data_IF_876777128731
#
_entry.id   IF_876777128731
#
_cell.length_a   1.000
_cell.length_b   1.000
_cell.length_c   1.000
_cell.angle_alpha   90.00
_cell.angle_beta   90.00
_cell.angle_gamma   90.00
#
_symmetry.space_group_name_H-M   'P 1'
#
loop_
_entity.id
_entity.type
_entity.pdbx_description
1 polymer ?
#
# COMPACT_ATOMS: atom_id res chain seq x y z
N UNK A 1 20.14 -46.60 -20.49
CA UNK A 1 21.00 -45.16 -19.68
C UNK A 1 19.80 -44.30 -20.11
N UNK A 2 19.23 -44.23 -18.61
CA UNK A 2 20.04 -42.76 -18.08
C UNK A 2 20.32 -41.51 -19.11
N UNK A 3 19.57 -40.73 -19.24
CA UNK A 3 18.51 -39.94 -18.40
C UNK A 3 18.67 -38.26 -18.53
N UNK A 4 18.59 -37.33 -17.96
CA UNK A 4 17.85 -36.98 -16.97
C UNK A 4 16.55 -36.89 -16.94
N UNK A 5 15.36 -36.68 -16.79
CA UNK A 5 15.12 -35.30 -16.21
C UNK A 5 14.13 -34.95 -15.32
N UNK A 6 13.94 -33.88 -14.50
CA UNK A 6 12.50 -33.13 -13.75
C UNK A 6 11.93 -32.76 -13.99
N UNK A 7 11.07 -32.44 -14.08
CA UNK A 7 9.62 -31.78 -14.29
C UNK A 7 9.61 -30.17 -14.60
N UNK A 8 9.72 -30.22 -16.26
CA UNK A 8 10.27 -28.79 -16.36
C UNK A 8 9.34 -28.21 -18.18
N UNK A 9 8.40 -27.12 -17.36
CA UNK A 9 7.35 -26.85 -18.58
C UNK A 9 8.01 -25.94 -19.74
N UNK A 10 9.07 -25.11 -19.33
CA UNK A 10 10.28 -24.64 -19.63
C UNK A 10 10.30 -25.42 -21.66
N UNK A 11 11.34 -26.20 -21.61
CA UNK A 11 11.29 -26.41 -22.97
C UNK A 11 10.48 -27.01 -24.23
N UNK A 12 9.36 -27.87 -23.24
CA UNK A 12 7.88 -27.80 -23.91
C UNK A 12 7.61 -26.64 -24.60
N UNK A 13 7.18 -25.80 -23.66
CA UNK A 13 6.65 -24.65 -24.43
C UNK A 13 7.37 -23.65 -25.82
N UNK A 14 8.88 -23.71 -25.49
CA UNK A 14 9.70 -23.37 -26.52
C UNK A 14 9.28 -24.28 -27.76
N UNK A 15 9.81 -25.51 -27.81
CA UNK A 15 8.91 -26.64 -28.88
C UNK A 15 8.08 -26.77 -29.26
N UNK A 16 6.99 -26.33 -28.70
CA UNK A 16 5.84 -25.78 -29.30
C UNK A 16 5.66 -24.79 -29.90
N UNK A 17 6.56 -23.64 -29.72
CA UNK A 17 6.26 -22.12 -29.80
C UNK A 17 7.17 -21.90 -31.68
N UNK A 18 8.09 -22.99 -31.83
CA UNK A 18 8.90 -23.48 -32.72
C UNK A 18 7.63 -24.01 -34.03
N UNK A 19 7.28 -24.68 -33.77
CA UNK A 19 6.19 -25.74 -34.35
C UNK A 19 4.99 -24.60 -35.26
N UNK A 20 4.94 -23.46 -34.29
CA UNK A 20 3.60 -22.88 -34.67
C UNK A 20 3.79 -21.33 -35.26
N UNK A 21 3.06 -20.72 -35.91
CA UNK A 21 3.49 -19.79 -36.79
C UNK A 21 3.90 -18.48 -36.26
N UNK A 22 4.41 -17.81 -36.88
CA UNK A 22 5.20 -16.53 -36.22
C UNK A 22 4.39 -16.01 -35.57
N UNK A 23 5.10 -15.32 -34.10
CA UNK A 23 4.21 -14.41 -33.05
C UNK A 23 4.24 -13.18 -34.17
N UNK A 24 2.61 -12.17 -34.32
CA UNK A 24 2.46 -11.26 -35.15
C UNK A 24 1.32 -10.24 -34.78
N UNK A 25 1.21 -9.28 -34.46
CA UNK A 25 -0.08 -8.19 -34.30
C UNK A 25 -1.35 -8.89 -34.34
N UNK A 26 -1.69 -9.58 -35.50
CA UNK A 26 -2.80 -10.35 -35.86
C UNK A 26 -2.91 -11.65 -35.36
N UNK A 27 -2.09 -12.20 -34.12
CA UNK A 27 -2.04 -13.63 -33.64
C UNK A 27 -2.69 -12.76 -31.83
N UNK A 28 -2.02 -11.75 -31.59
CA UNK A 28 -1.88 -11.06 -30.34
C UNK A 28 -3.47 -11.57 -29.57
N UNK A 29 -4.00 -12.21 -28.32
CA UNK A 29 -5.48 -12.26 -27.58
C UNK A 29 -4.74 -11.56 -26.20
N UNK A 30 -5.49 -10.88 -25.98
CA UNK A 30 -5.98 -11.09 -24.22
C UNK A 30 -6.33 -12.02 -23.17
N UNK A 31 -5.59 -12.06 -22.56
CA UNK A 31 -5.72 -12.94 -21.49
C UNK A 31 -7.22 -13.70 -21.18
N UNK A 32 -7.81 -14.91 -21.46
CA UNK A 32 -9.33 -15.02 -21.18
C UNK A 32 -9.64 -14.31 -19.69
N UNK A 33 -11.10 -13.85 -19.66
CA UNK A 33 -11.48 -13.26 -18.71
C UNK A 33 -11.02 -11.61 -18.25
N UNK A 34 -9.65 -10.89 -18.78
CA UNK A 34 -9.29 -10.11 -18.41
C UNK A 34 -10.31 -8.61 -19.44
N UNK A 35 -10.99 -9.08 -20.22
CA UNK A 35 -11.35 -8.39 -21.13
C UNK A 35 -13.31 -8.42 -20.76
N UNK A 36 -13.73 -7.81 -19.91
CA UNK A 36 -15.63 -8.31 -19.92
C UNK A 36 -16.24 -7.72 -21.09
N UNK A 37 -17.01 -8.17 -21.64
CA UNK A 37 -17.58 -7.83 -22.93
C UNK A 37 -18.68 -6.62 -22.36
N UNK A 38 -18.80 -5.36 -23.51
CA UNK A 38 -19.26 -3.93 -23.34
C UNK A 38 -20.62 -4.60 -23.54
N UNK A 39 -21.65 -4.20 -22.51
CA UNK A 39 -22.88 -4.35 -22.25
C UNK A 39 -23.96 -3.29 -22.91
N UNK A 40 -24.02 -3.61 -24.75
CA UNK A 40 -24.31 -2.96 -25.04
C UNK A 40 -26.53 -2.74 -24.99
N UNK A 41 -27.03 -1.51 -24.67
CA UNK A 41 -27.96 -1.67 -24.66
C UNK A 41 -29.51 -1.57 -26.64
N UNK A 42 -28.62 -3.04 -26.63
CA UNK A 42 -29.85 -4.00 -27.99
C UNK A 42 -30.35 -4.74 -27.93
N UNK A 43 -31.04 -4.80 -28.82
CA UNK A 43 -31.63 -6.86 -28.94
C UNK A 43 -32.32 -6.48 -28.04
N UNK A 44 -33.26 -7.66 -27.87
CA UNK A 44 -34.46 -8.23 -27.09
C UNK A 44 -33.99 -8.05 -25.42
N UNK A 45 -32.91 -8.60 -24.76
CA UNK A 45 -32.41 -8.60 -23.63
C UNK A 45 -31.85 -7.42 -22.89
N UNK A 46 -31.79 -6.32 -23.83
CA UNK A 46 -31.15 -5.35 -23.14
C UNK A 46 -31.86 -3.55 -23.94
N UNK A 47 -32.57 -3.97 -25.09
CA UNK A 47 -33.19 -2.97 -25.92
C UNK A 47 -34.14 -2.49 -24.31
N UNK A 48 -35.59 -2.71 -24.54
CA UNK A 48 -36.87 -2.24 -24.83
C UNK A 48 -36.51 -1.21 -23.46
N UNK A 49 -36.20 -1.45 -22.37
CA UNK A 49 -35.73 -0.88 -20.90
C UNK A 49 -35.25 0.02 -21.09
N UNK A 50 -33.73 -0.78 -21.78
CA UNK A 50 -32.39 -0.12 -21.34
C UNK A 50 -31.96 -0.79 -19.91
N UNK A 51 -32.88 -1.33 -19.14
CA UNK A 51 -32.46 -1.28 -17.72
C UNK A 51 -33.24 -0.02 -16.32
N UNK A 52 -33.83 0.74 -17.21
CA UNK A 52 -34.22 1.82 -16.50
C UNK A 52 -35.64 2.04 -16.00
N UNK A 53 -36.61 1.16 -16.22
CA UNK A 53 -37.69 0.96 -15.26
C UNK A 53 -38.76 1.56 -16.53
N UNK A 54 -39.75 1.97 -15.58
CA UNK A 54 -40.75 2.68 -16.22
C UNK A 54 -40.83 4.14 -15.73
N UNK A 55 -41.57 5.34 -16.87
CA UNK A 55 -41.61 6.29 -16.57
C UNK A 55 -40.59 6.88 -15.25
N UNK A 56 -41.72 8.16 -14.77
CA UNK A 56 -40.98 8.86 -13.50
C UNK A 56 -38.95 8.97 -13.14
N UNK A 57 -38.80 9.33 -12.38
CA UNK A 57 -37.29 9.60 -12.43
C UNK A 57 -36.24 8.62 -12.97
N UNK A 58 -36.63 7.77 -12.48
CA UNK A 58 -36.09 6.44 -12.65
C UNK A 58 -35.82 6.34 -14.06
N UNK A 59 -36.11 6.71 -15.26
CA UNK A 59 -36.58 6.49 -16.67
C UNK A 59 -35.97 7.77 -17.31
N UNK A 60 -35.93 9.44 -16.71
CA UNK A 60 -36.05 10.41 -16.81
C UNK A 60 -34.40 10.35 -16.53
N UNK A 61 -33.62 9.69 -15.60
CA UNK A 61 -32.68 10.42 -14.77
C UNK A 61 -32.08 11.29 -13.76
N UNK A 62 -33.60 11.69 -13.40
CA UNK A 62 -33.89 13.15 -12.83
C UNK A 62 -34.11 12.89 -11.83
N UNK A 63 -32.92 12.15 -10.68
CA UNK A 63 -33.56 11.90 -9.19
C UNK A 63 -33.27 12.80 -8.22
N UNK A 64 -33.79 13.07 -7.32
CA UNK A 64 -32.91 13.36 -6.13
C UNK A 64 -31.32 13.19 -6.13
N UNK A 65 -30.74 13.94 -4.82
CA UNK A 65 -29.31 13.77 -4.51
C UNK A 65 -29.42 12.42 -3.70
N UNK A 66 -28.20 11.82 -3.62
CA UNK A 66 -27.50 11.10 -2.38
C UNK A 66 -28.00 11.25 -1.20
N UNK A 67 -28.59 10.69 -0.42
CA UNK A 67 -29.20 11.06 0.98
C UNK A 67 -30.60 12.05 0.89
N UNK A 68 -31.23 12.17 0.15
CA UNK A 68 -32.21 12.54 0.09
C UNK A 68 -33.63 11.28 0.30
N UNK A 69 -34.47 11.01 1.26
CA UNK A 69 -35.42 10.44 1.94
C UNK A 69 -36.63 10.61 1.33
N UNK A 70 -36.81 11.34 -0.03
CA UNK A 70 -38.56 11.33 0.18
C UNK A 70 -39.34 12.73 0.40
N UNK A 71 -38.55 13.47 1.61
CA UNK A 71 -39.26 14.36 2.20
C UNK A 71 -38.60 14.92 3.90
N UNK A 72 -38.78 13.78 4.39
CA UNK A 72 -38.41 13.83 6.01
C UNK A 72 -36.34 14.25 5.83
N UNK A 73 -36.12 14.63 7.30
CA UNK A 73 -35.38 14.95 7.62
C UNK A 73 -34.27 13.87 7.05
N UNK A 74 -33.05 13.69 6.28
CA UNK A 74 -32.47 12.84 6.22
C UNK A 74 -31.48 12.84 7.61
N UNK A 75 -30.84 11.16 7.49
CA UNK A 75 -29.88 10.30 8.35
C UNK A 75 -29.05 11.33 8.98
N UNK A 76 -28.22 11.54 8.12
CA UNK A 76 -26.72 12.42 7.85
C UNK A 76 -27.03 13.69 8.97
N UNK A 77 -28.38 14.14 8.41
CA UNK A 77 -29.09 15.41 9.57
C UNK A 77 -29.52 15.56 10.58
N UNK A 78 -29.64 14.10 11.29
CA UNK A 78 -30.56 13.40 12.34
C UNK A 78 -29.69 13.38 13.43
N UNK A 79 -28.66 12.99 13.09
CA UNK A 79 -27.22 12.39 14.01
C UNK A 79 -26.63 14.34 14.34
N UNK A 80 -26.38 14.23 15.44
CA UNK A 80 -25.70 15.67 16.16
C UNK A 80 -24.59 15.69 15.59
N UNK A 81 -24.14 16.89 15.48
CA UNK A 81 -22.53 17.07 15.35
C UNK A 81 -21.64 16.83 16.07
N UNK A 82 -20.67 16.70 16.21
CA UNK A 82 -19.39 15.94 17.32
C UNK A 82 -18.14 16.17 16.55
N UNK A 83 -16.92 16.74 17.13
CA UNK A 83 -15.73 17.08 16.96
C UNK A 83 -14.87 15.91 16.52
N UNK A 84 -15.13 14.80 15.95
CA UNK A 84 -14.86 13.49 15.81
C UNK A 84 -12.90 13.74 14.77
N UNK A 85 -13.34 14.52 13.86
CA UNK A 85 -12.20 14.54 13.09
C UNK A 85 -11.98 16.89 13.32
N UNK A 86 -12.03 16.86 14.16
CA UNK A 86 -11.80 18.52 14.65
C UNK A 86 -10.30 18.47 14.71
N UNK A 87 -9.49 18.97 14.37
CA UNK A 87 -8.12 19.35 13.86
C UNK A 87 -7.22 18.57 13.48
N UNK A 88 -8.09 17.16 12.27
CA UNK A 88 -7.41 16.20 12.05
C UNK A 88 -6.35 16.66 10.61
N UNK A 89 -6.56 17.72 10.24
CA UNK A 89 -5.40 18.49 8.89
C UNK A 89 -4.04 18.73 9.51
N UNK A 90 -4.39 19.05 11.04
CA UNK A 90 -2.74 19.70 12.24
C UNK A 90 -2.64 17.92 13.23
N UNK A 91 -3.47 16.65 13.09
CA UNK A 91 -2.49 15.64 13.79
C UNK A 91 -1.56 15.07 13.51
N UNK A 92 -0.64 15.25 13.83
CA UNK A 92 0.82 14.47 13.71
C UNK A 92 0.37 13.09 13.57
N UNK A 93 1.45 12.61 12.44
CA UNK A 93 0.83 10.67 12.14
C UNK A 93 2.56 10.51 12.04
N UNK A 94 2.71 9.52 12.47
CA UNK A 94 4.01 8.77 12.39
C UNK A 94 4.17 7.42 11.89
N UNK A 95 4.28 6.69 10.95
CA UNK A 95 4.41 5.30 10.56
C UNK A 95 4.84 4.36 11.35
N UNK A 96 4.47 3.24 11.39
CA UNK A 96 5.07 2.22 12.71
C UNK A 96 5.76 1.89 11.74
N UNK A 97 7.04 1.30 12.44
CA UNK A 97 8.46 0.32 12.15
C UNK A 97 8.27 -0.61 13.58
N UNK A 98 7.75 -1.87 13.13
CA UNK A 98 8.25 -2.91 14.26
C UNK A 98 9.59 -3.08 14.32
N UNK A 99 9.97 -3.99 15.31
CA UNK A 99 11.15 -4.54 15.70
C UNK A 99 11.63 -5.78 14.45
N UNK A 100 10.33 -6.80 14.18
CA UNK A 100 9.86 -7.56 13.56
C UNK A 100 10.76 -7.47 12.05
N UNK A 101 9.73 -6.22 11.24
CA UNK A 101 10.66 -5.80 10.16
C UNK A 101 11.56 -4.58 10.12
N UNK A 102 12.39 -4.37 11.33
CA UNK A 102 13.69 -4.02 11.25
C UNK A 102 14.72 -4.73 10.70
N UNK A 103 14.55 -6.40 11.96
CA UNK A 103 15.27 -7.32 11.66
C UNK A 103 15.13 -8.04 10.40
N UNK A 104 14.11 -8.25 9.80
CA UNK A 104 13.76 -8.72 8.20
C UNK A 104 14.66 -7.65 7.29
N UNK A 105 14.65 -6.49 7.31
CA UNK A 105 15.63 -5.58 6.59
C UNK A 105 16.76 -5.73 6.90
N UNK A 106 17.67 -6.27 8.09
CA UNK A 106 19.16 -6.40 8.22
C UNK A 106 19.25 -7.84 7.85
N UNK A 107 18.55 -8.68 7.96
CA UNK A 107 18.50 -10.27 7.44
C UNK A 107 18.69 -10.47 5.88
N UNK A 108 17.95 -9.05 5.42
CA UNK A 108 17.96 -9.33 3.61
C UNK A 108 19.20 -7.97 3.03
N UNK A 109 20.27 -7.94 4.23
CA UNK A 109 21.43 -6.61 3.49
C UNK A 109 20.43 -5.33 3.37
N UNK A 110 19.60 -5.18 3.28
CA UNK A 110 18.77 -3.58 2.94
C UNK A 110 18.95 -2.45 3.87
N UNK A 111 19.58 -3.08 5.05
CA UNK A 111 19.92 -1.25 5.94
C UNK A 111 21.24 -2.31 6.69
N UNK A 112 22.04 -1.50 6.49
CA UNK A 112 23.36 -2.21 7.43
C UNK A 112 23.57 -1.66 8.98
N UNK A 113 23.39 -2.57 9.90
CA UNK A 113 23.42 -2.25 11.66
C UNK A 113 24.90 -1.96 11.80
N UNK A 114 25.77 -1.72 10.94
CA UNK A 114 27.44 -1.08 11.27
C UNK A 114 27.42 0.50 11.07
N UNK A 115 26.01 0.96 10.17
CA UNK A 115 25.86 2.37 10.47
C UNK A 115 24.55 3.14 11.31
N UNK A 116 24.80 4.41 11.68
CA UNK A 116 23.05 4.83 11.98
C UNK A 116 21.92 4.88 11.25
N UNK A 117 21.42 4.25 11.44
CA UNK A 117 19.81 4.13 10.89
C UNK A 117 19.01 5.02 10.94
N UNK A 118 19.32 5.62 10.31
CA UNK A 118 18.60 7.43 9.98
C UNK A 118 17.15 6.60 9.15
N UNK A 119 16.16 7.96 8.81
CA UNK A 119 14.86 7.67 8.03
C UNK A 119 15.31 8.20 6.55
N UNK A 120 16.72 7.98 5.93
CA UNK A 120 16.95 8.24 5.25
C UNK A 120 17.53 6.70 4.05
N UNK A 121 18.00 5.88 5.02
CA UNK A 121 18.21 4.39 4.87
C UNK A 121 17.22 3.80 5.23
N UNK A 122 16.19 3.68 6.05
CA UNK A 122 14.88 3.34 6.05
C UNK A 122 13.77 3.54 4.75
N UNK A 123 14.09 4.66 4.30
CA UNK A 123 13.58 5.20 3.01
C UNK A 123 14.13 3.98 1.72
N UNK A 124 15.48 4.03 1.86
CA UNK A 124 16.45 3.54 0.70
C UNK A 124 16.49 2.13 0.61
N UNK A 125 16.58 1.31 2.14
CA UNK A 125 15.84 0.06 2.02
C UNK A 125 14.19 -0.42 1.82
N UNK A 126 13.86 0.61 1.06
CA UNK A 126 12.05 0.71 0.81
C UNK A 126 11.57 -0.27 2.44
N UNK A 127 12.15 0.05 3.60
CA UNK A 127 11.69 -0.43 4.93
C UNK A 127 10.66 0.45 5.42
N UNK A 128 10.59 1.58 5.14
CA UNK A 128 8.78 2.37 5.37
C UNK A 128 8.83 3.27 4.53
N UNK A 129 7.80 3.59 4.10
CA UNK A 129 7.24 4.59 3.18
C UNK A 129 6.56 5.73 3.93
N UNK A 130 7.23 6.77 3.71
CA UNK A 130 6.61 8.06 4.30
C UNK A 130 5.60 9.17 3.42
N UNK A 131 5.17 10.16 3.91
CA UNK A 131 4.26 10.89 2.98
C UNK A 131 3.98 12.05 3.96
N UNK A 132 5.20 13.33 3.60
CA UNK A 132 4.99 14.17 4.47
C UNK A 132 3.74 15.10 4.16
N UNK A 133 3.41 15.09 2.75
CA UNK A 133 2.27 15.90 2.09
C UNK A 133 0.76 14.96 3.05
N UNK A 134 1.11 14.10 3.66
CA UNK A 134 -0.35 13.15 4.25
C UNK A 134 -0.71 14.02 5.93
N UNK A 135 0.76 14.71 6.30
CA UNK A 135 0.96 15.14 8.18
C UNK A 135 1.92 13.54 8.22
N UNK A 136 2.40 13.20 8.10
CA UNK A 136 3.31 12.30 8.49
C UNK A 136 4.21 13.21 9.13
N UNK A 137 5.22 13.08 10.17
CA UNK A 137 5.96 13.85 10.79
C UNK A 137 7.61 12.91 10.74
N UNK A 138 7.20 11.18 10.66
CA UNK A 138 8.42 10.28 10.71
C UNK A 138 7.71 8.98 10.88
N UNK A 139 8.76 8.39 11.67
CA UNK A 139 8.15 6.87 11.88
C UNK A 139 8.26 6.69 13.58
N UNK A 140 7.54 5.71 13.85
CA UNK A 140 7.10 5.35 15.51
C UNK A 140 7.55 3.96 15.65
N UNK A 141 8.75 3.86 16.07
CA UNK A 141 9.08 2.17 16.60
C UNK A 141 8.19 1.49 17.95
N UNK A 142 8.11 0.26 17.21
CA UNK A 142 6.75 -0.64 17.92
C UNK A 142 7.61 -1.57 18.04
N UNK A 143 7.17 -2.04 19.39
CA UNK A 143 7.63 -3.27 20.14
C UNK A 143 7.27 -4.65 19.62
N UNK A 144 6.86 -5.25 18.63
CA UNK A 144 6.13 -6.14 17.65
C UNK A 144 7.63 -6.81 17.13
N UNK A 145 7.78 -7.75 17.73
CA UNK A 145 8.98 -8.45 17.64
C UNK A 145 10.03 -8.73 18.61
N UNK A 146 9.62 -7.76 19.75
CA UNK A 146 10.90 -7.91 20.74
C UNK A 146 11.71 -8.79 20.88
N UNK A 147 10.45 -10.33 20.91
CA UNK A 147 11.42 -11.17 21.74
C UNK A 147 12.61 -11.78 20.64
N UNK A 148 12.26 -11.91 19.24
CA UNK A 148 12.44 -12.31 18.57
C UNK A 148 13.80 -11.87 17.90
N UNK A 149 13.84 -10.40 18.40
CA UNK A 149 14.93 -9.11 17.97
C UNK A 149 16.47 -9.16 18.19
N UNK A 150 17.22 -9.38 17.70
CA UNK A 150 18.45 -9.80 18.08
C UNK A 150 19.87 -8.84 17.24
N UNK A 151 19.37 -8.18 16.81
CA UNK A 151 20.34 -6.86 15.72
C UNK A 151 20.60 -6.16 16.98
N UNK A 152 22.11 -5.85 16.84
CA UNK A 152 22.53 -4.50 17.54
C UNK A 152 22.96 -3.07 16.36
N UNK A 153 22.18 -2.26 16.76
CA UNK A 153 21.85 -1.36 16.04
C UNK A 153 21.86 0.21 16.77
N UNK A 154 22.26 0.87 15.90
CA UNK A 154 22.18 2.06 16.29
C UNK A 154 21.08 3.21 15.21
N UNK A 155 19.54 3.57 16.21
CA UNK A 155 18.80 4.02 15.21
C UNK A 155 18.16 4.70 15.96
N UNK A 156 17.69 6.57 14.47
CA UNK A 156 17.43 7.20 15.09
C UNK A 156 15.84 7.31 14.61
N UNK A 157 14.40 7.67 15.94
CA UNK A 157 13.29 7.56 15.19
C UNK A 157 12.56 8.65 16.03
N UNK A 158 11.22 8.87 15.73
CA UNK A 158 10.77 10.31 15.87
C UNK A 158 9.77 10.03 17.34
N UNK A 159 9.77 8.89 17.18
CA UNK A 159 8.93 8.09 18.39
C UNK A 159 9.33 6.52 18.69
N UNK A 160 9.28 6.09 20.08
CA UNK A 160 9.69 4.56 20.50
C UNK A 160 8.72 4.34 21.34
N UNK A 161 8.15 2.84 21.49
CA UNK A 161 7.84 2.44 22.89
C UNK A 161 8.72 2.17 24.04
N UNK A 162 8.54 2.32 25.58
CA UNK A 162 9.88 1.95 25.90
C UNK A 162 9.83 0.38 26.17
N UNK A 163 9.16 -0.71 25.25
CA UNK A 163 9.28 -2.26 25.33
C UNK A 163 10.22 -1.87 24.02
N UNK A 164 10.22 -1.06 23.17
CA UNK A 164 10.72 -1.55 21.85
C UNK A 164 12.54 -0.81 22.15
N UNK A 165 12.36 0.19 22.77
CA UNK A 165 13.95 0.44 23.75
C UNK A 165 14.61 -0.41 24.31
N UNK A 166 13.77 -1.10 25.00
CA UNK A 166 14.65 -2.07 26.28
C UNK A 166 14.83 -3.03 25.43
N UNK A 167 14.09 -3.54 24.14
CA UNK A 167 14.93 -4.66 23.30
C UNK A 167 16.26 -3.99 22.75
N UNK A 168 16.00 -2.71 21.89
CA UNK A 168 17.51 -2.71 21.33
C UNK A 168 18.54 -2.77 22.13
N UNK A 169 18.63 -1.88 23.64
CA UNK A 169 19.42 -1.62 24.61
C UNK A 169 19.79 -3.10 25.35
N UNK A 170 18.56 -4.29 25.20
CA UNK A 170 19.06 -5.07 25.46
C UNK A 170 19.98 -5.96 24.64
N UNK A 171 20.32 -5.65 23.35
CA UNK A 171 21.02 -6.06 22.70
C UNK A 171 21.94 -4.86 22.62
N UNK A 172 22.38 -4.57 23.20
CA UNK A 172 23.55 -3.25 23.31
C UNK A 172 23.43 -2.73 22.23
N UNK A 173 22.15 -2.11 21.27
CA UNK A 173 22.13 -0.71 20.47
C UNK A 173 21.84 0.08 21.42
N UNK A 174 21.20 1.20 20.73
CA UNK A 174 20.98 2.89 21.18
C UNK A 174 20.16 3.07 20.51
N UNK A 175 19.08 3.62 20.74
CA UNK A 175 18.07 4.60 20.39
C UNK A 175 18.13 6.06 20.46
N UNK A 176 18.32 6.77 19.58
CA UNK A 176 18.42 8.10 19.47
C UNK A 176 16.63 8.93 18.91
N UNK A 177 15.87 9.88 19.68
CA UNK A 177 15.38 10.24 19.43
C UNK A 177 15.30 11.91 19.05
N UNK A 178 14.80 12.26 17.61
CA UNK A 178 15.13 13.21 16.75
C UNK A 178 13.77 14.14 16.43
N UNK A 179 13.49 15.26 16.12
CA UNK A 179 12.28 15.75 15.48
C UNK A 179 13.14 16.20 14.59
N UNK A 180 11.90 16.29 13.11
CA UNK A 180 12.07 16.71 12.14
C UNK A 180 11.00 17.78 11.18
N UNK A 181 11.18 18.94 11.33
CA UNK A 181 10.00 19.95 10.38
C UNK A 181 9.51 18.89 8.95
N UNK A 182 8.72 19.74 8.32
CA UNK A 182 7.62 18.89 7.09
C UNK A 182 8.54 18.81 6.45
N UNK A 183 9.28 20.01 5.80
CA UNK A 183 10.05 20.66 4.98
C UNK A 183 11.45 19.81 5.08
N UNK A 184 11.95 19.28 6.38
CA UNK A 184 13.38 18.65 6.88
C UNK A 184 13.02 16.78 6.40
N UNK A 185 11.86 16.32 6.67
CA UNK A 185 11.55 14.97 6.74
C UNK A 185 11.11 14.85 5.13
N UNK A 186 10.54 15.83 4.14
CA UNK A 186 10.52 16.08 3.05
C UNK A 186 11.95 15.36 1.65
N UNK A 187 13.12 16.88 2.59
CA UNK A 187 14.20 16.53 1.69
C UNK A 187 14.86 15.31 2.19
N UNK A 188 14.80 14.57 3.33
CA UNK A 188 15.07 13.48 3.59
C UNK A 188 14.56 12.15 3.13
N UNK A 189 13.19 12.24 2.92
CA UNK A 189 12.36 11.02 2.13
C UNK A 189 13.12 11.12 0.97
N UNK A 190 12.60 12.49 0.50
CA UNK A 190 13.22 12.29 -1.48
C UNK A 190 14.84 12.20 -1.98
N UNK A 191 15.54 12.10 -0.81
CA UNK A 191 17.00 12.65 -1.29
C UNK A 191 17.64 10.76 -1.51
N UNK A 192 16.88 10.20 -0.73
CA UNK A 192 17.00 8.31 -0.75
C UNK A 192 16.12 7.99 -1.73
N UNK A 193 15.44 8.66 -2.95
CA UNK A 193 14.39 8.85 -3.93
C UNK A 193 15.08 8.61 -5.52
N UNK A 194 16.58 9.39 -5.22
CA UNK A 194 17.13 9.25 -6.63
C UNK A 194 17.63 8.09 -6.96
N UNK A 195 16.95 6.89 -7.36
CA UNK A 195 17.64 5.62 -8.34
C UNK A 195 16.30 5.10 -9.31
#
# INVERSE_FOLDING_TARGET
MVGPVRGAAGPWALDLLWALPRVSLANLRPNPGSRKPQRRRRGQRRGKKCGRGHKREWQRGTRPRLGFEGGQTPFYLQIPKYGFNEGHSFRRQYQPLSLNRLQYLIDLGRVDPTQPIDLTQLVNGRGVTIQPSKRDYGVQLVEEGADTFKAKVNIEVQLASELAIAAIEKNGGVVTTAFYDPRSLEILSFQGSQW
#
